data_IF_595661226511
#
_entry.id   IF_595661226511
#
_cell.length_a   1.000
_cell.length_b   1.000
_cell.length_c   1.000
_cell.angle_alpha   90.00
_cell.angle_beta   90.00
_cell.angle_gamma   90.00
#
_symmetry.space_group_name_H-M   'P 1'
#
loop_
_entity.id
_entity.type
_entity.pdbx_description
1 polymer ?
#
# COMPACT_ATOMS: atom_id res chain seq x y z
N UNK A 1 -27.36 -45.72 1.05
CA UNK A 1 -26.79 -44.51 0.15
C UNK A 1 -26.98 -43.14 0.66
N UNK A 2 -26.20 -42.39 1.26
CA UNK A 2 -26.55 -40.69 1.38
C UNK A 2 -25.10 -40.30 0.84
N UNK A 3 -25.47 -39.57 -0.05
CA UNK A 3 -24.06 -39.23 -0.65
C UNK A 3 -24.44 -37.51 -0.09
N UNK A 4 -23.24 -36.84 0.72
CA UNK A 4 -22.98 -35.84 0.54
C UNK A 4 -22.78 -34.60 0.39
N UNK A 5 -23.47 -33.38 -0.18
CA UNK A 5 -22.61 -32.89 -1.40
C UNK A 5 -21.43 -31.92 -0.90
N UNK A 6 -20.38 -32.42 -1.13
CA UNK A 6 -19.17 -31.33 -1.25
C UNK A 6 -19.32 -30.30 -1.80
N UNK A 7 -19.08 -29.29 -1.12
CA UNK A 7 -19.25 -27.90 -1.41
C UNK A 7 -18.27 -27.45 -2.32
N UNK A 8 -18.32 -27.12 -3.15
CA UNK A 8 -17.31 -26.89 -4.40
C UNK A 8 -16.66 -25.41 -4.28
N UNK A 9 -15.54 -25.48 -3.62
CA UNK A 9 -15.20 -24.35 -3.38
C UNK A 9 -15.12 -23.28 -4.95
N UNK A 10 -15.26 -22.47 -4.83
CA UNK A 10 -15.43 -21.29 -5.89
C UNK A 10 -13.80 -20.93 -5.72
N UNK A 11 -12.87 -21.09 -6.39
CA UNK A 11 -11.93 -20.59 -6.47
C UNK A 11 -11.89 -19.38 -7.06
N UNK A 12 -12.30 -18.30 -6.59
CA UNK A 12 -11.86 -17.13 -7.60
C UNK A 12 -10.89 -16.47 -7.59
N UNK A 13 -9.98 -16.56 -8.78
CA UNK A 13 -8.80 -16.25 -8.72
C UNK A 13 -8.40 -14.92 -7.95
N UNK A 14 -7.46 -14.11 -7.38
CA UNK A 14 -7.61 -13.12 -6.44
C UNK A 14 -7.66 -11.99 -7.59
N UNK A 15 -8.46 -10.96 -7.48
CA UNK A 15 -8.69 -9.93 -8.03
C UNK A 15 -7.05 -9.06 -8.65
N UNK A 16 -6.56 -9.83 -9.84
CA UNK A 16 -6.13 -8.62 -10.01
C UNK A 16 -5.49 -7.56 -10.74
N UNK A 17 -5.47 -6.56 -9.98
CA UNK A 17 -5.04 -5.01 -10.44
C UNK A 17 -4.43 -5.01 -11.87
N UNK A 18 -5.03 -4.26 -13.38
CA UNK A 18 -4.95 -4.39 -14.53
C UNK A 18 -3.21 -4.05 -14.46
N UNK A 19 -2.22 -4.33 -14.76
CA UNK A 19 -1.32 -3.11 -15.33
C UNK A 19 -1.34 -2.47 -16.13
N UNK A 20 -0.19 -1.30 -16.12
CA UNK A 20 -0.07 -0.18 -16.89
C UNK A 20 -0.36 0.00 -18.28
N UNK A 21 0.07 -1.30 -19.39
CA UNK A 21 0.34 -1.46 -20.53
C UNK A 21 -1.60 -2.28 -20.87
N UNK A 22 -2.05 -2.73 -19.51
CA UNK A 22 -4.16 -3.61 -19.96
C UNK A 22 -4.85 -2.18 -19.87
N UNK A 23 -3.57 -0.83 -19.06
CA UNK A 23 -4.35 0.48 -19.01
C UNK A 23 -4.65 1.29 -19.87
N UNK A 24 -3.66 1.56 -20.56
CA UNK A 24 -2.67 2.03 -21.82
C UNK A 24 -3.93 1.85 -23.13
N UNK A 25 -3.77 0.85 -23.25
CA UNK A 25 -4.45 -0.02 -24.53
C UNK A 25 -5.94 0.23 -24.36
N UNK A 26 -6.37 0.44 -23.08
CA UNK A 26 -7.99 0.78 -22.95
C UNK A 26 -7.86 2.61 -23.21
N UNK A 27 -6.99 3.44 -22.68
CA UNK A 27 -6.96 4.19 -22.59
C UNK A 27 -6.94 5.02 -24.32
N UNK A 28 -6.00 4.06 -24.93
CA UNK A 28 -5.92 4.96 -26.18
C UNK A 28 -7.30 4.52 -28.07
N UNK A 29 -7.74 3.88 -27.34
CA UNK A 29 -9.36 3.94 -28.41
C UNK A 29 -10.05 4.68 -27.76
N UNK A 30 -9.93 5.04 -26.29
CA UNK A 30 -10.77 6.35 -25.35
C UNK A 30 -10.50 7.25 -26.34
N UNK A 31 -9.36 8.11 -26.38
CA UNK A 31 -8.79 9.28 -27.07
C UNK A 31 -9.30 9.44 -28.46
N UNK A 32 -9.16 8.26 -29.19
CA UNK A 32 -9.36 7.80 -30.44
C UNK A 32 -10.69 7.75 -30.64
N UNK A 33 -11.82 7.61 -29.44
CA UNK A 33 -13.36 8.08 -29.82
C UNK A 33 -13.67 6.58 -30.37
N UNK A 34 -12.95 5.38 -30.40
CA UNK A 34 -13.62 4.07 -30.47
C UNK A 34 -14.13 3.80 -29.18
N UNK A 35 -14.29 2.16 -29.81
CA UNK A 35 -14.77 1.28 -28.70
C UNK A 35 -13.39 0.80 -27.78
N UNK A 36 -13.58 1.62 -26.50
CA UNK A 36 -12.42 1.12 -25.35
C UNK A 36 -13.74 0.32 -24.59
N UNK A 37 -14.58 0.12 -24.12
CA UNK A 37 -15.28 -0.81 -23.34
C UNK A 37 -14.95 -2.24 -23.79
N UNK A 38 -15.07 -2.71 -25.18
CA UNK A 38 -14.60 -3.79 -25.71
C UNK A 38 -13.63 -4.50 -25.48
N UNK A 39 -12.40 -3.09 -25.57
CA UNK A 39 -11.12 -3.44 -25.04
C UNK A 39 -10.80 -3.93 -23.52
N UNK A 40 -11.30 -3.15 -22.97
CA UNK A 40 -11.91 -3.03 -21.44
C UNK A 40 -11.72 -4.55 -21.30
N UNK A 41 -13.02 -5.43 -21.51
CA UNK A 41 -13.22 -6.67 -21.46
C UNK A 41 -12.19 -7.20 -21.92
N UNK A 42 -11.63 -7.44 -22.94
CA UNK A 42 -10.58 -8.35 -23.76
C UNK A 42 -9.50 -8.36 -22.70
N UNK A 43 -8.62 -6.96 -22.06
CA UNK A 43 -7.42 -6.90 -21.05
C UNK A 43 -7.97 -7.48 -19.61
N UNK A 44 -9.36 -8.02 -19.42
CA UNK A 44 -9.67 -8.17 -17.98
C UNK A 44 -10.12 -6.68 -17.31
N UNK A 45 -10.33 -5.91 -17.56
CA UNK A 45 -10.73 -4.55 -16.59
C UNK A 45 -11.92 -4.41 -16.53
N UNK A 46 -12.47 -4.71 -15.78
CA UNK A 46 -13.72 -4.46 -15.31
C UNK A 46 -14.39 -3.13 -15.67
N UNK A 47 -15.65 -2.86 -15.82
CA UNK A 47 -16.19 -1.88 -16.07
C UNK A 47 -16.17 -0.65 -15.36
N UNK A 48 -16.26 -1.12 -14.05
CA UNK A 48 -16.16 0.48 -12.98
C UNK A 48 -14.42 0.44 -13.32
N UNK A 49 -13.37 -0.04 -13.37
CA UNK A 49 -11.89 0.25 -13.28
C UNK A 49 -11.96 1.05 -14.74
N UNK A 50 -12.59 0.93 -15.78
CA UNK A 50 -12.65 0.99 -16.86
C UNK A 50 -12.77 2.77 -16.93
N UNK A 51 -14.46 2.92 -16.11
CA UNK A 51 -14.95 4.28 -16.37
C UNK A 51 -13.67 4.88 -15.17
N UNK A 52 -13.37 4.34 -13.93
CA UNK A 52 -12.48 5.16 -13.18
C UNK A 52 -10.92 5.85 -14.14
N UNK A 53 -10.40 4.76 -14.69
CA UNK A 53 -9.86 4.92 -15.67
C UNK A 53 -9.78 6.23 -16.61
N UNK A 54 -11.27 5.83 -17.55
CA UNK A 54 -11.20 6.91 -18.15
C UNK A 54 -11.30 8.58 -17.49
N UNK A 55 -11.79 8.43 -15.76
CA UNK A 55 -12.00 9.62 -15.40
C UNK A 55 -10.98 10.26 -14.82
N UNK A 56 -9.53 9.08 -14.51
CA UNK A 56 -8.08 10.07 -14.20
C UNK A 56 -7.59 10.53 -15.49
N UNK A 57 -7.39 9.33 -16.44
CA UNK A 57 -6.75 9.82 -17.74
C UNK A 57 -5.22 8.74 -17.17
N UNK A 58 -5.13 8.32 -16.34
CA UNK A 58 -3.43 8.09 -15.85
C UNK A 58 -4.15 6.33 -15.98
N UNK A 59 -2.62 5.81 -16.74
CA UNK A 59 -2.79 4.56 -16.23
C UNK A 59 -2.06 3.66 -15.62
N UNK A 60 -1.57 4.36 -14.43
CA UNK A 60 -0.95 4.35 -13.61
C UNK A 60 -1.92 3.51 -12.25
N UNK A 61 -1.15 1.69 -12.24
CA UNK A 61 -1.65 1.18 -11.44
C UNK A 61 -1.84 2.21 -10.00
N UNK A 62 -3.05 1.66 -8.80
CA UNK A 62 -3.44 2.91 -7.81
C UNK A 62 -2.06 1.50 -6.80
N UNK A 63 -1.74 2.42 -6.30
CA UNK A 63 -0.16 2.29 -5.14
C UNK A 63 -1.07 1.47 -4.38
N UNK A 64 -0.64 0.13 -4.43
CA UNK A 64 -1.30 -1.34 -3.18
C UNK A 64 0.01 -0.91 -1.92
N UNK A 65 -0.89 -1.33 -0.60
CA UNK A 65 -0.31 -1.15 0.47
C UNK A 65 -0.13 0.18 0.67
N UNK A 66 0.62 0.33 1.76
CA UNK A 66 1.47 1.45 2.70
C UNK A 66 1.02 1.71 3.96
N UNK A 67 1.98 2.32 4.61
CA UNK A 67 1.70 2.36 6.26
C UNK A 67 0.72 3.49 6.43
N UNK A 68 -0.33 3.36 7.27
CA UNK A 68 -1.27 4.14 7.81
C UNK A 68 -0.74 5.30 8.60
N UNK A 69 -0.75 6.47 8.63
CA UNK A 69 0.07 7.28 9.61
C UNK A 69 -0.26 7.19 10.82
N UNK A 70 -1.52 6.82 11.05
CA UNK A 70 -1.73 6.27 12.49
C UNK A 70 -1.29 4.99 13.03
N UNK A 71 -0.41 4.17 12.16
CA UNK A 71 0.22 3.00 12.34
C UNK A 71 1.78 3.27 12.33
N UNK A 72 2.18 4.80 12.37
CA UNK A 72 3.96 5.05 12.50
C UNK A 72 4.35 4.53 13.57
N UNK A 73 5.02 4.02 14.15
CA UNK A 73 5.43 3.59 15.64
C UNK A 73 6.79 5.32 16.02
N UNK A 74 7.16 4.96 14.74
CA UNK A 74 8.45 6.67 15.29
C UNK A 74 8.76 7.01 14.32
N UNK A 75 8.07 8.31 14.59
CA UNK A 75 8.07 9.45 13.66
C UNK A 75 9.57 10.12 13.34
N UNK A 76 9.56 10.94 11.87
CA UNK A 76 10.55 11.79 11.77
C UNK A 76 10.90 12.41 12.75
N UNK A 77 9.67 13.03 13.58
CA UNK A 77 10.73 14.57 14.72
C UNK A 77 11.22 13.13 15.65
N UNK A 78 11.06 12.21 15.72
CA UNK A 78 11.62 11.23 16.71
C UNK A 78 12.68 10.91 16.85
N UNK A 79 13.01 10.15 14.73
CA UNK A 79 14.00 9.97 14.54
C UNK A 79 15.60 11.21 14.25
N UNK A 80 15.13 12.14 14.24
CA UNK A 80 15.79 13.42 14.47
C UNK A 80 16.49 13.57 16.20
N UNK A 81 15.12 13.34 16.90
CA UNK A 81 15.51 13.73 18.21
C UNK A 81 16.26 12.29 18.71
N UNK A 82 16.29 11.13 18.36
CA UNK A 82 17.25 9.83 18.35
C UNK A 82 18.96 10.29 17.74
N UNK A 83 19.00 10.90 16.21
CA UNK A 83 19.96 10.97 16.11
C UNK A 83 21.23 12.22 16.77
N UNK A 84 19.87 13.20 17.09
CA UNK A 84 20.74 14.26 17.80
C UNK A 84 21.27 13.84 19.59
N UNK A 85 20.61 12.70 19.68
CA UNK A 85 21.06 12.62 21.36
C UNK A 85 22.03 11.49 21.17
N UNK A 86 22.79 10.57 19.82
CA UNK A 86 23.45 10.08 19.78
C UNK A 86 25.11 10.76 19.37
N UNK A 87 24.65 12.24 18.68
CA UNK A 87 25.47 13.03 18.42
C UNK A 87 25.98 13.91 19.43
N UNK A 88 25.15 13.88 20.57
CA UNK A 88 25.92 14.70 21.77
C UNK A 88 26.28 13.80 22.71
N UNK A 89 25.66 12.35 22.88
CA UNK A 89 25.78 11.22 23.25
C UNK A 89 26.30 9.52 23.41
N UNK A 90 27.25 9.36 22.31
CA UNK A 90 27.21 8.20 21.39
C UNK A 90 27.35 6.19 22.52
N UNK A 91 27.13 7.00 23.65
CA UNK A 91 27.59 5.66 24.51
C UNK A 91 25.74 5.22 25.07
N UNK A 92 25.00 6.12 24.73
CA UNK A 92 23.48 5.59 24.93
C UNK A 92 23.01 4.16 24.41
N UNK A 93 22.46 3.70 25.72
CA UNK A 93 21.84 2.46 25.26
C UNK A 93 20.65 2.37 24.61
N UNK A 94 20.12 1.22 23.97
CA UNK A 94 18.69 1.85 23.46
C UNK A 94 17.41 1.68 24.30
N UNK A 95 17.82 1.29 25.46
CA UNK A 95 16.51 1.45 26.39
C UNK A 95 16.55 2.83 27.10
N UNK A 96 18.01 3.65 27.35
CA UNK A 96 18.47 4.99 27.47
C UNK A 96 17.58 5.93 26.66
N UNK A 97 17.48 5.39 25.16
CA UNK A 97 17.16 6.27 24.22
C UNK A 97 15.50 6.31 24.30
N UNK A 98 14.82 4.85 24.32
CA UNK A 98 13.68 5.00 24.57
C UNK A 98 12.65 5.86 25.56
N UNK A 99 13.95 5.55 26.61
CA UNK A 99 13.26 6.46 27.83
C UNK A 99 13.26 7.99 27.52
N UNK A 100 14.47 8.47 26.40
CA UNK A 100 14.12 10.06 26.02
C UNK A 100 13.20 9.79 25.74
N UNK A 101 12.76 9.73 24.77
CA UNK A 101 11.89 9.49 23.52
C UNK A 101 10.17 9.46 24.71
N UNK A 102 10.49 8.66 25.65
CA UNK A 102 8.56 8.46 27.05
C UNK A 102 8.96 10.08 27.26
N UNK A 103 10.08 10.78 27.61
CA UNK A 103 10.52 11.82 28.18
C UNK A 103 9.83 13.36 27.36
N UNK A 104 10.43 13.27 26.09
CA UNK A 104 10.32 13.95 25.39
C UNK A 104 9.04 14.09 24.12
N UNK A 105 8.15 12.97 23.65
CA UNK A 105 7.12 12.95 23.28
C UNK A 105 6.29 12.30 23.63
N UNK A 106 6.39 11.40 24.84
CA UNK A 106 5.02 10.84 25.45
C UNK A 106 5.00 9.54 24.96
N UNK A 107 5.93 8.80 24.40
CA UNK A 107 5.86 7.90 23.57
C UNK A 107 6.92 6.66 23.96
N UNK A 108 5.91 5.78 24.14
CA UNK A 108 6.45 4.27 24.49
C UNK A 108 7.26 3.63 23.35
N UNK A 109 8.48 3.66 22.37
CA UNK A 109 9.10 2.84 21.25
C UNK A 109 10.08 1.62 22.55
N UNK A 110 9.85 0.32 22.00
CA UNK A 110 10.27 -0.84 21.97
C UNK A 110 11.66 -0.73 21.69
N UNK A 111 13.00 -1.35 21.63
CA UNK A 111 14.32 -0.72 21.96
C UNK A 111 14.41 -1.92 20.48
N UNK A 112 13.54 -2.28 19.54
CA UNK A 112 13.35 -3.54 18.09
C UNK A 112 13.17 -2.31 17.26
N UNK A 113 12.11 -1.65 17.75
CA UNK A 113 12.29 -0.74 16.74
C UNK A 113 12.99 0.71 16.44
N UNK A 114 13.87 0.96 17.55
CA UNK A 114 14.93 2.00 17.24
C UNK A 114 16.18 1.05 16.98
N UNK A 115 16.29 0.11 16.78
CA UNK A 115 16.71 -0.71 16.44
C UNK A 115 16.90 -1.50 15.10
N UNK A 116 15.84 -1.30 14.48
CA UNK A 116 15.52 -1.40 13.11
C UNK A 116 15.82 -0.38 12.14
#
# INVERSE_FOLDING_TARGET
MSHSPSARASTTPPRRTATEEERQRVLDPFEAGDDWLTVARYNNVSLAAAYRLRKKGDPSPPPRGGTRVSCVKCTDAMVEALEAYLDEECTLTLVQLSDKLMVDFEVEVSTSTINS
#
